data_IF_084604265486
#
_entry.id   IF_084604265486
#
_cell.length_a   1.000
_cell.length_b   1.000
_cell.length_c   1.000
_cell.angle_alpha   90.00
_cell.angle_beta   90.00
_cell.angle_gamma   90.00
#
_symmetry.space_group_name_H-M   'P 1'
#
loop_
_entity.id
_entity.type
_entity.pdbx_description
1 polymer ?
#
# COMPACT_ATOMS: atom_id res chain seq x y z
N UNK A 1 19.08 -19.67 12.36
CA UNK A 1 16.97 -19.21 12.35
C UNK A 1 16.28 -19.34 11.10
N UNK A 2 15.91 -20.77 10.86
CA UNK A 2 15.09 -21.11 9.66
C UNK A 2 14.50 -20.03 8.73
N UNK A 3 14.56 -19.75 7.52
CA UNK A 3 14.23 -19.14 6.63
C UNK A 3 12.70 -18.77 6.82
N UNK A 4 11.92 -19.98 7.16
CA UNK A 4 10.35 -19.82 7.39
C UNK A 4 9.83 -18.60 8.78
N UNK A 5 10.87 -18.88 9.47
CA UNK A 5 10.48 -18.37 10.87
C UNK A 5 10.88 -17.11 11.03
N UNK A 6 11.91 -16.50 9.81
CA UNK A 6 12.29 -15.25 9.51
C UNK A 6 11.19 -14.25 8.97
N UNK A 7 10.42 -15.16 8.17
CA UNK A 7 9.59 -14.47 6.65
C UNK A 7 8.24 -14.35 7.60
N UNK A 8 8.21 -14.89 8.70
CA UNK A 8 6.55 -15.19 9.98
C UNK A 8 7.14 -13.37 11.10
N UNK A 9 8.38 -13.39 11.49
CA UNK A 9 8.82 -12.72 12.30
C UNK A 9 8.69 -11.47 11.67
N UNK A 10 9.57 -11.12 10.21
CA UNK A 10 9.51 -9.73 9.80
C UNK A 10 7.47 -9.56 8.89
N UNK A 11 6.79 -10.20 8.65
CA UNK A 11 5.38 -10.47 8.65
C UNK A 11 4.51 -9.63 9.67
N UNK A 12 5.20 -10.30 10.76
CA UNK A 12 4.67 -9.45 11.52
C UNK A 12 4.52 -7.91 12.24
N UNK A 13 6.34 -8.14 12.26
CA UNK A 13 6.74 -6.75 12.43
C UNK A 13 6.26 -5.64 11.43
N UNK A 14 6.19 -6.11 9.98
CA UNK A 14 5.48 -5.25 9.28
C UNK A 14 3.75 -4.84 8.84
N UNK A 15 3.33 -5.53 9.72
CA UNK A 15 1.52 -5.61 9.68
C UNK A 15 1.97 -4.73 11.02
N UNK A 16 2.20 -4.52 12.30
CA UNK A 16 2.54 -3.45 13.50
C UNK A 16 2.60 -1.92 12.83
N UNK A 17 3.81 -1.84 11.97
CA UNK A 17 4.22 -0.89 11.46
C UNK A 17 3.23 -0.19 10.32
N UNK A 18 2.53 -1.39 9.40
CA UNK A 18 0.90 -0.89 8.75
C UNK A 18 0.22 -0.12 9.41
N UNK A 19 -0.15 -1.11 10.31
CA UNK A 19 -1.63 -0.67 11.64
C UNK A 19 -1.47 1.10 12.32
N UNK A 20 -0.06 1.02 12.49
CA UNK A 20 0.48 2.45 13.00
C UNK A 20 0.36 3.48 12.11
N UNK A 21 0.79 3.52 10.31
CA UNK A 21 0.54 4.09 9.81
C UNK A 21 -0.87 4.02 9.25
N UNK A 22 -1.69 3.24 9.57
CA UNK A 22 -3.08 3.33 9.13
C UNK A 22 -3.80 3.94 10.28
N UNK A 23 -3.88 3.81 11.01
CA UNK A 23 -3.81 4.85 12.42
C UNK A 23 -3.68 6.11 11.71
N UNK A 24 -2.43 6.09 11.94
CA UNK A 24 -2.45 7.84 11.85
C UNK A 24 -2.80 8.39 10.20
N UNK A 25 -2.86 7.62 9.49
CA UNK A 25 -3.84 8.04 7.85
C UNK A 25 -4.92 8.41 8.49
N UNK A 26 -5.52 7.83 9.01
CA UNK A 26 -7.38 7.94 9.72
C UNK A 26 -7.28 9.28 10.77
N UNK A 27 -6.43 9.50 11.31
CA UNK A 27 -6.63 10.51 12.17
C UNK A 27 -6.46 11.94 11.30
N UNK A 28 -4.96 11.55 10.10
CA UNK A 28 -4.85 12.84 9.02
C UNK A 28 -6.16 13.25 7.99
N UNK A 29 -7.14 12.04 7.96
CA UNK A 29 -8.32 12.17 7.18
C UNK A 29 -9.25 13.08 7.79
N UNK A 30 -9.41 12.81 9.17
CA UNK A 30 -10.28 13.38 9.66
C UNK A 30 -10.24 14.85 10.14
N UNK A 31 -8.90 14.90 10.40
CA UNK A 31 -7.82 16.48 10.79
C UNK A 31 -7.90 17.43 9.77
N UNK A 32 -7.50 16.97 8.28
CA UNK A 32 -6.99 17.86 6.85
C UNK A 32 -8.11 17.45 5.90
N UNK A 33 -9.05 16.67 6.29
CA UNK A 33 -10.16 16.91 5.24
C UNK A 33 -9.82 16.89 3.31
N UNK A 34 -8.68 15.68 3.24
CA UNK A 34 -8.15 16.16 1.66
C UNK A 34 -8.71 15.34 1.04
N UNK A 35 -9.39 15.26 0.05
CA UNK A 35 -9.68 14.18 -0.88
C UNK A 35 -9.23 13.87 -1.33
N UNK A 36 -9.41 12.11 -1.48
CA UNK A 36 -8.55 10.89 -1.79
C UNK A 36 -8.00 10.20 -0.78
N UNK A 37 -7.78 10.45 0.31
CA UNK A 37 -7.17 9.83 2.09
C UNK A 37 -7.97 8.71 2.20
N UNK A 38 -9.24 9.40 2.29
CA UNK A 38 -10.19 8.51 2.77
C UNK A 38 -10.22 6.91 1.56
N UNK A 39 -10.33 6.93 0.92
CA UNK A 39 -10.53 6.02 -0.25
C UNK A 39 -9.30 4.89 0.28
N UNK A 40 -7.92 5.52 0.50
CA UNK A 40 -6.42 5.17 1.32
C UNK A 40 -6.66 4.54 2.31
N UNK A 41 -7.23 5.10 3.47
CA UNK A 41 -7.52 4.75 4.80
C UNK A 41 -8.13 3.55 4.74
N UNK A 42 -9.20 3.52 4.50
CA UNK A 42 -10.25 2.76 4.33
C UNK A 42 -9.81 1.23 3.73
N UNK A 43 -9.17 1.67 2.52
CA UNK A 43 -8.45 0.36 1.61
C UNK A 43 -7.45 -0.61 2.54
N UNK A 44 -6.72 0.57 3.15
CA UNK A 44 -5.18 0.25 4.10
C UNK A 44 -5.84 -0.62 5.41
N UNK A 45 -6.80 -0.07 5.91
CA UNK A 45 -7.76 -1.09 7.34
C UNK A 45 -8.20 -2.18 6.50
N UNK A 46 -8.71 -2.31 5.50
CA UNK A 46 -9.40 -3.53 4.76
C UNK A 46 -7.94 -5.05 4.65
N UNK A 47 -6.91 -4.47 4.04
CA UNK A 47 -6.15 -4.44 3.76
C UNK A 47 -4.84 -5.47 5.16
N UNK A 48 -5.05 -4.84 6.21
CA UNK A 48 -4.66 -4.99 7.24
C UNK A 48 -5.15 -6.53 7.57
N UNK A 49 -6.62 -6.35 8.07
CA UNK A 49 -7.67 -7.47 8.38
C UNK A 49 -7.49 -8.92 7.56
N UNK A 50 -7.24 -8.44 6.28
CA UNK A 50 -6.94 -10.10 5.46
C UNK A 50 -5.14 -10.15 5.75
N UNK A 51 -4.57 -9.58 5.87
CA UNK A 51 -3.23 -9.56 5.85
C UNK A 51 -3.22 -10.52 7.29
N UNK A 52 -3.94 -10.57 8.39
CA UNK A 52 -3.85 -11.41 9.44
C UNK A 52 -3.67 -13.05 9.21
N UNK A 53 -4.31 -13.36 7.75
CA UNK A 53 -4.71 -14.34 7.67
C UNK A 53 -4.49 -14.71 6.69
N UNK A 54 -3.00 -14.65 6.62
CA UNK A 54 -2.45 -15.17 5.38
C UNK A 54 -1.56 -16.61 5.92
N UNK A 55 -1.55 -17.86 4.86
CA UNK A 55 -1.39 -18.46 5.37
C UNK A 55 -0.29 -19.57 4.20
N UNK A 56 -0.37 -18.87 2.94
CA UNK A 56 0.40 -19.01 1.65
C UNK A 56 1.76 -18.17 1.41
N UNK A 57 2.46 -18.15 0.41
CA UNK A 57 2.90 -16.78 0.08
C UNK A 57 3.14 -16.15 0.62
N UNK A 58 4.16 -16.53 2.21
CA UNK A 58 4.39 -15.16 2.67
C UNK A 58 5.37 -14.34 2.16
N UNK A 59 5.95 -14.99 1.79
CA UNK A 59 7.09 -13.81 1.63
C UNK A 59 7.03 -12.93 0.64
N UNK A 60 6.20 -13.31 -0.73
CA UNK A 60 5.63 -11.74 -1.50
C UNK A 60 4.52 -11.73 -1.06
N UNK A 61 3.98 -11.64 0.20
CA UNK A 61 2.76 -10.90 0.99
C UNK A 61 3.86 -9.94 1.72
N UNK A 62 4.49 -10.26 2.22
CA UNK A 62 5.43 -9.53 3.09
C UNK A 62 6.55 -8.24 2.44
N UNK A 63 6.68 -8.62 1.28
CA UNK A 63 7.13 -7.65 0.25
C UNK A 63 6.66 -6.55 0.00
N UNK A 64 4.93 -7.02 -0.54
CA UNK A 64 3.93 -6.32 -0.69
C UNK A 64 4.10 -5.44 0.43
N UNK A 65 3.65 -5.87 1.16
CA UNK A 65 3.23 -5.19 2.78
C UNK A 65 4.37 -4.28 2.93
N UNK A 66 5.55 -4.64 2.86
CA UNK A 66 6.79 -3.42 3.19
C UNK A 66 6.77 -2.59 2.10
N UNK A 67 6.50 -2.65 0.89
CA UNK A 67 6.12 -1.59 0.18
C UNK A 67 5.26 -0.42 -0.05
N UNK A 68 4.31 -1.05 0.76
CA UNK A 68 2.96 -0.33 0.52
C UNK A 68 2.94 0.62 1.77
N UNK A 69 3.79 0.09 3.24
CA UNK A 69 3.95 0.67 3.86
C UNK A 69 5.07 2.11 4.00
N UNK A 70 6.04 1.62 3.09
CA UNK A 70 6.95 3.08 2.71
C UNK A 70 5.98 3.90 1.86
N UNK A 71 5.24 3.72 0.56
CA UNK A 71 4.57 4.40 -0.09
C UNK A 71 3.74 5.07 0.84
N UNK A 72 2.61 4.80 1.37
CA UNK A 72 2.04 4.80 2.27
C UNK A 72 2.65 5.96 2.88
N UNK A 73 3.65 6.19 4.02
CA UNK A 73 4.58 7.02 4.50
C UNK A 73 5.02 8.29 3.69
N UNK A 74 5.58 8.17 2.14
CA UNK A 74 5.67 9.30 1.63
C UNK A 74 4.20 10.46 0.91
N UNK A 75 3.38 9.16 1.18
CA UNK A 75 2.26 9.88 0.61
C UNK A 75 1.56 10.80 1.95
N UNK A 76 2.44 10.18 3.33
CA UNK A 76 1.50 11.33 4.74
C UNK A 76 2.66 12.50 4.46
N UNK A 77 3.83 12.32 3.62
CA UNK A 77 4.81 13.00 3.97
C UNK A 77 4.61 14.30 3.04
N UNK A 78 4.02 13.67 2.09
CA UNK A 78 3.70 14.82 0.60
C UNK A 78 2.66 15.84 1.34
N UNK A 79 1.66 15.09 2.37
CA UNK A 79 0.28 16.05 2.78
C UNK A 79 1.02 16.50 3.80
N UNK A 80 1.72 16.17 5.01
CA UNK A 80 2.24 17.32 5.85
C UNK A 80 3.10 18.56 5.27
N UNK A 81 4.31 18.04 4.20
CA UNK A 81 4.51 19.21 4.14
C UNK A 81 3.90 20.17 3.25
N UNK A 82 3.39 19.79 1.84
CA UNK A 82 1.60 20.45 1.55
C UNK A 82 1.54 21.48 2.62
N UNK A 83 1.22 22.48 2.30
CA UNK A 83 0.74 24.14 2.78
C UNK A 83 -0.47 23.87 2.92
N UNK A 84 -0.68 24.07 4.14
CA UNK A 84 -2.41 23.36 4.53
C UNK A 84 -3.32 24.37 4.09
N UNK A 85 -3.69 23.81 3.32
CA UNK A 85 -4.30 25.23 2.44
C UNK A 85 -4.33 25.20 0.98
N UNK A 86 -3.51 24.89 0.31
CA UNK A 86 -3.19 24.59 -0.84
C UNK A 86 -3.86 23.42 -1.47
N UNK A 87 -4.72 23.11 -2.53
CA UNK A 87 -5.01 22.21 -3.21
C UNK A 87 -3.91 21.58 -3.58
N UNK A 88 -3.95 20.10 -3.80
CA UNK A 88 -2.64 19.21 -4.01
C UNK A 88 -3.08 19.26 -5.76
N UNK A 89 -1.79 19.26 -5.88
CA UNK A 89 -1.49 19.45 -7.61
C UNK A 89 -2.36 18.41 -8.48
N UNK A 90 -2.87 18.76 -9.54
CA UNK A 90 -4.12 17.20 -10.44
C UNK A 90 -3.25 15.90 -10.06
N UNK A 91 -1.72 16.30 -10.69
CA UNK A 91 -0.68 14.81 -11.06
C UNK A 91 -1.22 14.32 -9.63
N UNK A 92 -1.09 14.73 -8.70
CA UNK A 92 -0.63 14.13 -7.40
C UNK A 92 -1.94 13.38 -6.70
N UNK A 93 -3.05 14.06 -7.10
CA UNK A 93 -4.50 13.17 -6.63
C UNK A 93 -4.74 12.55 -8.08
N UNK A 94 -4.30 12.33 -9.13
CA UNK A 94 -4.32 11.37 -9.69
C UNK A 94 -3.59 9.82 -9.55
N UNK A 95 -2.49 10.06 -9.10
CA UNK A 95 -1.55 8.98 -8.24
C UNK A 95 -2.00 8.25 -7.38
N UNK A 96 -2.69 9.33 -6.15
CA UNK A 96 -3.28 8.93 -4.81
C UNK A 96 -4.77 7.56 -5.70
N UNK A 97 -5.19 8.69 -6.68
CA UNK A 97 -6.16 7.20 -7.17
C UNK A 97 -5.84 5.67 -7.72
N UNK A 98 -4.27 5.88 -8.65
CA UNK A 98 -3.70 5.04 -9.04
C UNK A 98 -3.22 3.91 -7.90
N UNK A 99 -2.90 4.42 -6.67
CA UNK A 99 -2.39 3.79 -5.57
C UNK A 99 -3.49 3.45 -4.80
N UNK A 100 -4.63 4.01 -4.60
CA UNK A 100 -5.90 3.24 -3.89
C UNK A 100 -6.29 1.71 -4.99
N UNK A 101 -6.19 1.93 -6.21
CA UNK A 101 -6.55 1.11 -7.42
C UNK A 101 -5.45 -0.04 -7.29
N UNK A 102 -4.04 0.17 -6.63
CA UNK A 102 -2.83 -0.80 -6.71
C UNK A 102 -3.72 -1.28 -5.09
N UNK A 103 -3.67 -0.71 -4.13
CA UNK A 103 -3.80 -1.31 -2.66
C UNK A 103 -5.06 -2.03 -2.68
N UNK A 104 -6.35 -1.89 -3.72
CA UNK A 104 -6.97 -2.80 -3.82
C UNK A 104 -6.63 -4.18 -4.75
N UNK A 105 -6.15 -3.98 -5.64
CA UNK A 105 -5.42 -5.35 -6.38
C UNK A 105 -4.74 -5.62 -5.40
N UNK A 106 -3.93 -5.57 -4.39
CA UNK A 106 -2.77 -6.14 -3.14
C UNK A 106 -4.07 -6.75 -2.17
N UNK A 107 -4.84 -6.29 -1.92
CA UNK A 107 -5.61 -6.40 -0.88
C UNK A 107 -6.29 -7.72 -1.71
N UNK A 108 -6.62 -7.94 -3.00
CA UNK A 108 -7.43 -8.93 -3.56
C UNK A 108 -6.21 -10.46 -3.68
N UNK A 109 -5.09 -9.94 -4.09
CA UNK A 109 -3.83 -11.00 -4.04
C UNK A 109 -3.92 -11.72 -2.69
N UNK A 110 -3.91 -10.87 -1.53
CA UNK A 110 -3.79 -11.02 -0.27
C UNK A 110 -4.94 -11.83 0.58
N UNK A 111 -5.79 -11.53 -0.09
CA UNK A 111 -7.18 -12.43 0.56
C UNK A 111 -6.68 -13.97 -0.35
N UNK A 112 -6.47 -13.79 -1.43
CA UNK A 112 -6.28 -15.33 -2.42
C UNK A 112 -5.40 -15.99 -1.64
N UNK A 113 -4.32 -15.87 -0.65
CA UNK A 113 -3.36 -16.10 0.04
C UNK A 113 -4.01 -16.88 1.67
N UNK A 114 -5.56 -16.69 1.77
CA UNK A 114 -5.77 -16.87 3.24
C UNK A 114 -6.23 -18.65 3.37
N UNK A 115 -5.66 -19.08 2.24
CA UNK A 115 -6.28 -21.05 2.12
C UNK A 115 -7.56 -21.44 1.59
N UNK A 116 -7.54 -21.41 0.15
CA UNK A 116 -9.03 -22.23 -0.47
C UNK A 116 -8.37 -23.83 -0.49
N UNK A 117 -9.74 -24.53 -1.41
CA UNK A 117 -9.67 -25.81 -1.95
C UNK A 117 -8.02 -25.82 -2.97
N UNK A 118 -7.23 -27.03 -2.88
CA UNK A 118 -6.26 -27.20 -3.80
C UNK A 118 -6.23 -26.75 -5.20
N UNK A 119 -7.64 -27.34 -5.71
CA UNK A 119 -8.02 -27.19 -7.06
C UNK A 119 -8.12 -25.94 -7.20
N UNK A 120 -8.67 -25.14 -6.73
CA UNK A 120 -9.34 -23.66 -6.88
C UNK A 120 -8.10 -22.96 -7.11
N UNK A 121 -6.83 -23.51 -6.30
CA UNK A 121 -5.08 -22.85 -6.60
C UNK A 121 -4.68 -23.16 -8.16
N UNK A 122 -5.41 -24.23 -8.20
CA UNK A 122 -4.10 -24.58 -9.48
C UNK A 122 -4.85 -24.09 -10.61
N UNK A 123 -6.32 -23.54 -10.67
CA UNK A 123 -6.71 -23.16 -12.03
C UNK A 123 -6.45 -21.33 -11.97
N UNK A 124 -6.13 -21.38 -10.37
CA UNK A 124 -5.83 -19.39 -10.50
C UNK A 124 -4.23 -19.37 -10.34
N UNK A 125 -3.51 -20.13 -10.65
CA UNK A 125 -2.06 -19.16 -10.69
C UNK A 125 -1.66 -18.64 -11.68
N UNK A 126 -2.16 -18.67 -12.99
CA UNK A 126 -1.89 -17.87 -14.07
C UNK A 126 -2.38 -16.30 -13.49
N UNK A 127 -3.82 -16.06 -13.31
CA UNK A 127 -3.88 -14.96 -13.02
C UNK A 127 -3.39 -14.26 -11.29
N UNK A 128 -3.49 -15.80 -10.23
CA UNK A 128 -2.72 -14.73 -9.32
C UNK A 128 -0.41 -14.07 -9.52
N UNK A 129 -0.34 -14.68 -10.45
CA UNK A 129 1.17 -14.07 -11.11
C UNK A 129 1.01 -13.24 -12.11
N UNK A 130 0.06 -12.88 -12.78
CA UNK A 130 -0.10 -11.86 -13.25
C UNK A 130 -1.09 -10.78 -12.04
N UNK A 131 -1.64 -10.86 -10.77
CA UNK A 131 -1.85 -9.84 -10.43
C UNK A 131 -1.18 -9.07 -9.36
N UNK A 132 0.04 -10.10 -8.91
CA UNK A 132 1.08 -10.24 -8.38
C UNK A 132 2.11 -9.18 -9.29
N UNK A 133 2.13 -9.26 -10.56
CA UNK A 133 3.05 -8.69 -11.19
C UNK A 133 2.66 -7.01 -11.60
N UNK A 134 1.46 -7.12 -11.52
CA UNK A 134 0.37 -5.87 -11.42
C UNK A 134 0.48 -5.07 -10.01
N UNK A 135 0.47 -5.48 -9.22
CA UNK A 135 0.64 -4.82 -7.56
C UNK A 135 2.61 -4.53 -7.67
N UNK A 136 3.52 -5.07 -8.01
CA UNK A 136 4.58 -4.91 -8.29
C UNK A 136 5.49 -3.66 -8.69
N UNK A 137 4.32 -3.46 -10.26
CA UNK A 137 4.19 -2.37 -11.07
C UNK A 137 3.72 -1.31 -10.54
N UNK A 138 2.61 -1.46 -9.73
CA UNK A 138 1.42 -0.18 -9.26
C UNK A 138 2.55 0.39 -8.08
N UNK A 139 3.11 -0.62 -7.19
CA UNK A 139 3.68 -0.01 -6.63
C UNK A 139 5.03 0.60 -7.07
N UNK A 140 5.67 0.17 -7.81
CA UNK A 140 7.15 0.83 -8.62
C UNK A 140 6.51 2.48 -9.11
N UNK A 141 5.45 2.39 -9.88
CA UNK A 141 4.97 3.47 -10.54
C UNK A 141 4.70 4.47 -9.53
N UNK A 142 4.05 4.34 -8.63
CA UNK A 142 4.48 5.01 -7.00
C UNK A 142 5.55 6.08 -6.45
N UNK A 143 6.34 4.34 -6.64
CA UNK A 143 7.86 4.92 -5.93
C UNK A 143 8.64 6.42 -6.88
N UNK A 144 8.34 5.59 -7.92
CA UNK A 144 8.75 6.51 -9.04
C UNK A 144 8.45 8.10 -8.96
N UNK A 145 7.30 8.19 -9.01
CA UNK A 145 6.57 9.67 -8.66
C UNK A 145 6.78 10.07 -7.64
N UNK A 146 6.60 9.36 -6.80
CA UNK A 146 6.52 9.98 -5.17
C UNK A 146 8.46 10.40 -4.64
N UNK A 147 9.02 9.47 -5.29
CA UNK A 147 10.45 10.14 -5.13
C UNK A 147 10.89 11.03 -5.99
N UNK A 148 10.55 11.38 -6.79
CA UNK A 148 10.84 13.00 -8.15
C UNK A 148 10.68 13.59 -7.04
N UNK A 149 9.06 13.98 -6.48
CA UNK A 149 8.17 14.66 -6.20
C UNK A 149 8.93 15.10 -5.11
N UNK A 150 9.64 14.16 -4.28
CA UNK A 150 10.56 14.73 -2.61
C UNK A 150 11.97 15.35 -3.17
N UNK A 151 12.54 15.26 -4.09
CA UNK A 151 13.70 15.37 -5.26
C UNK A 151 13.80 16.87 -5.73
N UNK A 152 12.80 17.43 -5.85
CA UNK A 152 12.23 18.68 -6.14
C UNK A 152 11.80 19.73 -5.57
N UNK A 153 11.83 20.07 -4.20
CA UNK A 153 10.62 20.75 -3.77
C UNK A 153 10.71 22.71 -4.45
N UNK A 154 10.02 22.14 -5.81
CA UNK A 154 10.23 23.57 -6.64
C UNK A 154 9.25 24.17 -6.02
N UNK A 155 10.06 25.70 -5.79
CA UNK A 155 10.01 26.74 -5.54
C UNK A 155 8.65 27.01 -7.06
N UNK A 156 7.82 27.01 -7.26
CA UNK A 156 7.17 28.01 -8.13
C UNK A 156 5.80 28.57 -7.64
N UNK A 157 6.57 30.33 -6.99
CA UNK A 157 5.66 31.37 -7.13
C UNK A 157 4.77 31.55 -8.34
N UNK A 158 3.72 31.78 -8.54
CA UNK A 158 3.21 32.75 -9.59
C UNK A 158 1.60 33.44 -8.41
#
# INVERSE_FOLDING_TARGET
>A
MPRHLRTEVRLKNILTCLTITANTLDVFVDTVKMSGLEAISSTTQSLLKVAETIKQNKTDCTELMEQTHELLNKIISVYITSDTGKDLAPGTLSQIAQFTHTLHKIHTFVEAQQGGSRVRRFFRQGELAGLLKDCKAGLQHGFDFFQVTASHPSYSFT
#
